data_IF_031841874687
#
_entry.id   IF_031841874687
#
_cell.length_a   1.000
_cell.length_b   1.000
_cell.length_c   1.000
_cell.angle_alpha   90.00
_cell.angle_beta   90.00
_cell.angle_gamma   90.00
#
_symmetry.space_group_name_H-M   'P 1'
#
loop_
_entity.id
_entity.type
_entity.pdbx_description
1 polymer ?
#
# COMPACT_ATOMS: atom_id res chain seq x y z
N UNK A 1 -34.33 -7.75 -5.20
CA UNK A 1 -32.99 -7.04 -5.91
C UNK A 1 -31.73 -8.26 -6.02
N UNK A 2 -31.75 -8.55 -7.18
CA UNK A 2 -30.61 -9.43 -7.51
C UNK A 2 -29.47 -8.42 -8.12
N UNK A 3 -28.65 -7.90 -7.40
CA UNK A 3 -27.81 -7.31 -8.60
C UNK A 3 -26.55 -8.47 -8.75
N UNK A 4 -26.66 -9.30 -10.21
CA UNK A 4 -25.50 -9.74 -10.74
C UNK A 4 -24.25 -9.35 -10.98
N UNK A 5 -23.15 -9.12 -10.91
CA UNK A 5 -22.17 -8.04 -11.67
C UNK A 5 -21.23 -9.24 -12.73
N UNK A 6 -21.98 -8.43 -14.22
CA UNK A 6 -21.55 -9.22 -15.08
C UNK A 6 -20.07 -8.60 -15.65
N UNK A 7 -19.12 -9.08 -15.47
CA UNK A 7 -17.58 -8.83 -15.64
C UNK A 7 -17.74 -8.50 -17.40
N UNK A 8 -18.49 -8.59 -18.23
CA UNK A 8 -18.47 -8.62 -19.70
C UNK A 8 -18.91 -7.01 -20.13
N UNK A 9 -18.87 -5.73 -19.37
CA UNK A 9 -19.21 -4.61 -19.46
C UNK A 9 -17.65 -4.05 -20.00
N UNK A 10 -16.64 -4.25 -19.55
CA UNK A 10 -15.06 -2.64 -20.34
C UNK A 10 -15.49 -3.04 -21.51
N UNK A 11 -15.78 -4.20 -22.44
CA UNK A 11 -16.02 -3.70 -24.11
C UNK A 11 -16.96 -2.04 -24.39
N UNK A 12 -18.09 -2.04 -23.93
CA UNK A 12 -19.00 -1.28 -23.85
C UNK A 12 -18.44 0.25 -23.87
N UNK A 13 -17.96 -0.27 -21.94
CA UNK A 13 -17.17 1.13 -21.43
C UNK A 13 -15.92 1.91 -22.80
N UNK A 14 -15.57 1.10 -23.23
CA UNK A 14 -14.50 1.18 -24.63
C UNK A 14 -14.62 2.29 -25.80
N UNK A 15 -16.00 1.77 -26.05
CA UNK A 15 -17.10 2.50 -26.96
C UNK A 15 -17.34 3.87 -26.87
N UNK A 16 -17.81 4.01 -25.88
CA UNK A 16 -18.64 5.12 -24.94
C UNK A 16 -17.20 6.09 -24.53
N UNK A 17 -16.05 5.75 -24.38
CA UNK A 17 -14.98 7.00 -24.30
C UNK A 17 -14.35 7.47 -25.78
N UNK A 18 -14.31 8.65 -25.39
CA UNK A 18 -13.84 9.43 -26.75
C UNK A 18 -12.56 9.57 -27.11
N UNK A 19 -11.85 9.25 -28.15
CA UNK A 19 -10.97 8.87 -28.97
C UNK A 19 -9.36 9.63 -27.55
N UNK A 20 -9.83 11.27 -27.50
CA UNK A 20 -8.91 12.04 -26.66
C UNK A 20 -9.06 11.54 -25.22
N UNK A 21 -9.30 10.41 -25.06
CA UNK A 21 -9.25 9.81 -23.73
C UNK A 21 -8.21 8.80 -23.88
N UNK A 22 -7.81 8.10 -24.89
CA UNK A 22 -6.54 7.57 -24.71
C UNK A 22 -5.20 7.77 -24.96
N UNK A 23 -4.78 7.83 -22.81
CA UNK A 23 -4.11 8.67 -22.86
C UNK A 23 -2.80 7.44 -22.78
N UNK A 24 -1.62 7.89 -23.38
CA UNK A 24 -0.28 7.19 -22.94
C UNK A 24 0.32 7.27 -21.75
N UNK A 25 -0.29 6.36 -21.31
CA UNK A 25 0.67 6.21 -19.81
C UNK A 25 2.03 5.96 -19.57
N UNK A 26 2.83 5.50 -20.89
CA UNK A 26 4.47 5.23 -21.33
C UNK A 26 4.98 6.64 -20.82
N UNK A 27 3.99 8.02 -21.20
CA UNK A 27 4.41 9.46 -21.31
C UNK A 27 3.94 10.54 -20.12
N UNK A 28 3.61 9.62 -19.55
CA UNK A 28 3.08 10.47 -18.09
C UNK A 28 4.16 10.80 -16.90
N UNK A 29 4.04 11.72 -16.96
CA UNK A 29 5.16 12.48 -15.66
C UNK A 29 4.71 11.45 -14.24
N UNK A 30 5.99 11.21 -13.90
CA UNK A 30 5.49 10.61 -11.94
C UNK A 30 4.70 11.63 -11.39
N UNK A 31 3.86 10.91 -10.84
CA UNK A 31 3.27 12.16 -9.64
C UNK A 31 3.83 12.41 -8.62
N UNK A 32 3.93 13.69 -8.46
CA UNK A 32 4.52 14.68 -7.58
C UNK A 32 3.92 14.07 -6.19
N UNK A 33 2.97 13.77 -6.21
CA UNK A 33 2.29 12.91 -4.45
C UNK A 33 2.62 11.63 -4.34
N UNK A 34 3.40 10.75 -4.99
CA UNK A 34 4.18 9.89 -4.76
C UNK A 34 5.17 9.48 -4.47
N UNK A 35 5.94 10.91 -4.40
CA UNK A 35 7.44 11.49 -3.80
C UNK A 35 7.47 11.34 -2.46
N UNK A 36 6.32 11.13 -1.86
CA UNK A 36 6.34 11.19 -0.33
C UNK A 36 6.30 10.02 0.38
N UNK A 37 6.91 8.52 0.48
CA UNK A 37 7.47 7.80 1.10
C UNK A 37 8.80 7.83 1.05
N UNK A 38 9.09 8.85 2.14
CA UNK A 38 10.15 8.84 2.90
C UNK A 38 10.55 7.47 3.08
N UNK A 39 11.62 7.00 3.25
CA UNK A 39 12.48 5.93 3.27
C UNK A 39 11.87 5.10 4.42
N UNK A 40 10.85 4.54 5.20
CA UNK A 40 10.60 4.13 6.10
C UNK A 40 9.96 2.70 5.21
N UNK A 41 10.89 1.65 5.72
CA UNK A 41 10.91 0.62 5.54
C UNK A 41 9.74 -0.05 6.11
N UNK A 42 8.90 -0.49 5.47
CA UNK A 42 7.53 -0.99 6.26
C UNK A 42 7.29 -2.36 6.72
N UNK A 43 7.10 -2.52 7.84
CA UNK A 43 7.07 -4.35 7.85
C UNK A 43 5.53 -5.08 8.70
N UNK A 44 4.95 -5.75 8.00
CA UNK A 44 3.75 -6.45 8.59
C UNK A 44 4.29 -6.84 9.51
N UNK A 45 3.28 -6.77 10.79
CA UNK A 45 3.02 -7.41 12.08
C UNK A 45 2.29 -8.47 11.62
N UNK A 46 2.18 -9.52 12.04
CA UNK A 46 1.02 -10.45 12.46
C UNK A 46 -0.04 -10.40 13.18
N UNK A 47 -0.96 -10.58 12.98
CA UNK A 47 -2.34 -10.43 13.45
C UNK A 47 -2.67 -10.69 15.18
N UNK A 48 -1.61 -11.66 15.47
CA UNK A 48 -1.59 -11.62 16.96
C UNK A 48 -0.25 -10.95 17.87
N UNK A 49 0.44 -10.20 17.44
CA UNK A 49 1.83 -9.27 18.03
C UNK A 49 0.95 -8.05 17.73
N UNK A 50 0.24 -7.76 16.34
CA UNK A 50 -0.27 -6.35 16.16
C UNK A 50 -1.61 -6.26 17.47
N UNK A 51 -2.09 -7.60 18.07
CA UNK A 51 -2.78 -6.63 19.34
C UNK A 51 -2.20 -6.58 20.60
N UNK A 52 -1.34 -7.20 20.76
CA UNK A 52 0.10 -6.52 22.07
C UNK A 52 0.39 -5.44 21.47
N UNK A 53 0.88 -4.93 20.51
CA UNK A 53 1.44 -3.97 20.10
C UNK A 53 0.67 -2.94 19.39
N UNK A 54 0.18 -2.12 19.97
CA UNK A 54 -1.15 -1.07 19.13
C UNK A 54 -0.33 0.61 18.94
N UNK A 55 1.27 0.68 18.91
CA UNK A 55 1.80 1.12 18.24
C UNK A 55 3.33 1.04 17.81
N UNK A 56 3.49 2.36 16.74
CA UNK A 56 5.31 1.42 16.15
C UNK A 56 5.69 2.19 17.59
N UNK A 57 5.67 3.53 17.95
CA UNK A 57 6.63 3.43 19.43
C UNK A 57 6.51 2.17 20.34
N UNK A 58 5.90 1.24 20.69
CA UNK A 58 5.89 0.41 21.37
C UNK A 58 6.72 -1.07 21.07
N UNK A 59 6.65 -1.26 19.62
CA UNK A 59 6.97 -2.16 19.30
C UNK A 59 8.98 -2.00 18.95
N UNK A 60 8.79 -0.54 18.44
CA UNK A 60 10.23 -0.10 18.02
C UNK A 60 10.94 -0.21 20.26
N UNK A 61 10.03 0.64 20.77
CA UNK A 61 10.74 0.62 22.72
C UNK A 61 11.11 -1.26 22.59
N UNK A 62 10.35 -1.93 22.51
CA UNK A 62 10.43 -3.23 22.76
C UNK A 62 11.44 -4.00 22.36
N UNK A 63 11.78 -3.80 20.56
CA UNK A 63 12.75 -4.23 19.59
C UNK A 63 14.28 -3.73 20.18
N UNK A 64 14.77 -2.57 20.78
CA UNK A 64 15.69 -1.82 21.05
C UNK A 64 15.88 -2.25 22.39
N UNK A 65 14.73 -2.66 23.75
CA UNK A 65 15.25 -3.07 24.51
C UNK A 65 16.23 -4.90 24.67
N UNK A 66 15.65 -5.45 23.50
CA UNK A 66 16.08 -6.90 23.04
C UNK A 66 17.49 -6.03 22.69
N UNK A 67 17.52 -5.66 21.93
CA UNK A 67 19.13 -4.89 20.90
C UNK A 67 20.08 -4.84 22.32
N UNK A 68 19.79 -3.83 23.52
CA UNK A 68 20.20 -3.52 23.98
C UNK A 68 20.62 -4.78 25.69
N UNK A 69 20.00 -5.84 25.60
CA UNK A 69 19.96 -7.33 26.01
C UNK A 69 20.81 -8.22 25.55
N UNK A 70 20.94 -8.25 24.00
CA UNK A 70 22.04 -8.82 23.47
C UNK A 70 23.95 -8.85 23.44
N UNK A 71 24.43 -9.38 23.83
CA UNK A 71 25.70 -9.06 24.26
C UNK A 71 26.37 -8.80 22.72
N UNK A 72 27.00 -7.83 22.71
CA UNK A 72 28.04 -7.50 21.88
C UNK A 72 28.93 -8.56 21.58
N UNK A 73 29.33 -9.25 21.29
CA UNK A 73 30.32 -10.37 20.83
C UNK A 73 31.71 -9.61 20.52
#
# INVERSE_FOLDING_TARGET
MNNTQDFNNDQELEEDMLPEYNFDYSKARSNRFAAFKDKNTTVKLEPDVAKIFKTSEDVNKALRAIISAIPKS
#
